data_IF_906148941584
#
_entry.id   IF_906148941584
#
_cell.length_a   1.000
_cell.length_b   1.000
_cell.length_c   1.000
_cell.angle_alpha   90.00
_cell.angle_beta   90.00
_cell.angle_gamma   90.00
#
_symmetry.space_group_name_H-M   'P 1'
#
loop_
_entity.id
_entity.type
_entity.pdbx_description
1 polymer ?
#
# COMPACT_ATOMS: atom_id res chain seq x y z
N UNK A 1 3.32 -11.61 5.74
CA UNK A 1 4.41 -10.64 6.35
C UNK A 1 5.73 -11.53 6.29
N UNK A 2 6.11 -12.48 6.90
CA UNK A 2 7.44 -13.85 6.73
C UNK A 2 8.62 -13.25 5.28
N UNK A 3 7.45 -13.37 4.17
CA UNK A 3 8.51 -13.05 3.07
C UNK A 3 9.25 -11.19 3.01
N UNK A 4 8.25 -10.46 3.30
CA UNK A 4 8.72 -9.06 3.13
C UNK A 4 9.61 -9.17 4.02
N UNK A 5 9.81 -9.36 5.27
CA UNK A 5 10.73 -9.38 6.86
C UNK A 5 12.35 -10.03 6.31
N UNK A 6 11.76 -11.05 5.39
CA UNK A 6 12.62 -12.01 4.79
C UNK A 6 14.03 -11.54 4.34
N UNK A 7 12.89 -10.76 3.13
CA UNK A 7 13.85 -9.59 2.10
C UNK A 7 14.40 -8.54 2.83
N UNK A 8 13.68 -7.98 3.13
CA UNK A 8 14.17 -6.77 4.38
C UNK A 8 15.59 -6.84 5.30
N UNK A 9 15.99 -8.10 5.67
CA UNK A 9 16.45 -8.19 6.36
C UNK A 9 18.02 -8.91 5.53
N UNK A 10 17.51 -9.62 4.51
CA UNK A 10 18.75 -10.23 3.84
C UNK A 10 19.43 -9.09 2.57
N UNK A 11 18.39 -8.38 2.39
CA UNK A 11 18.73 -6.97 1.44
C UNK A 11 19.16 -5.52 2.33
N UNK A 12 18.92 -5.40 3.28
CA UNK A 12 18.69 -4.15 3.76
C UNK A 12 17.97 -2.76 3.42
N UNK A 13 16.81 -3.56 2.63
CA UNK A 13 15.67 -2.62 1.83
C UNK A 13 14.42 -2.45 3.21
N UNK A 14 13.57 -1.79 3.03
CA UNK A 14 13.03 -0.81 4.13
C UNK A 14 11.44 -1.51 3.46
N UNK A 15 10.82 -2.09 4.48
CA UNK A 15 9.36 -2.43 4.24
C UNK A 15 8.51 -1.10 4.06
N UNK A 16 7.62 -0.85 3.16
CA UNK A 16 6.49 -0.47 2.60
C UNK A 16 5.39 -0.91 2.37
N UNK A 17 3.75 -0.51 3.11
CA UNK A 17 2.99 -1.56 2.83
C UNK A 17 2.06 -0.35 1.95
N UNK A 18 1.56 -1.28 0.47
CA UNK A 18 0.24 -0.27 -0.17
C UNK A 18 -0.48 -1.31 -0.12
N UNK A 19 -1.85 -0.85 -0.10
CA UNK A 19 -3.33 -1.39 -0.05
C UNK A 19 -3.18 -1.89 -1.29
N UNK A 20 -3.61 -3.02 -2.00
CA UNK A 20 -4.27 -3.35 -3.45
C UNK A 20 -5.45 -2.89 -4.21
N UNK A 21 -6.06 -2.42 -3.16
CA UNK A 21 -7.11 -2.44 -3.09
C UNK A 21 -8.50 -3.88 -4.03
N UNK A 22 -9.11 -4.51 -3.02
CA UNK A 22 -9.91 -5.14 -3.54
C UNK A 22 -10.79 -4.77 -3.33
N UNK A 23 -11.68 -4.25 -4.71
CA UNK A 23 -12.81 -3.79 -4.76
C UNK A 23 -14.33 -4.70 -4.79
N UNK A 24 -14.56 -4.84 -3.63
CA UNK A 24 -15.88 -5.58 -3.50
C UNK A 24 -16.91 -4.50 -4.08
N UNK A 25 -17.79 -4.70 -4.01
CA UNK A 25 -19.15 -3.67 -4.27
C UNK A 25 -18.79 -2.49 -4.23
N UNK A 26 -19.24 -1.25 -4.82
CA UNK A 26 -19.13 -0.06 -4.79
C UNK A 26 -20.34 0.01 -3.67
N UNK A 27 -20.48 0.73 -2.23
CA UNK A 27 -21.34 1.27 -1.94
C UNK A 27 -21.32 2.29 -1.39
N UNK A 28 -22.57 2.99 -1.09
CA UNK A 28 -22.68 4.95 -0.90
C UNK A 28 -21.80 5.16 -0.21
N UNK A 29 -21.56 4.18 1.19
CA UNK A 29 -19.98 4.43 1.93
C UNK A 29 -18.94 5.27 1.73
N UNK A 30 -18.52 4.58 0.90
CA UNK A 30 -17.29 4.02 -0.05
C UNK A 30 -16.83 4.51 -0.96
N UNK A 31 -18.11 5.61 -1.49
CA UNK A 31 -18.24 6.19 -3.02
C UNK A 31 -16.46 6.41 -3.27
N UNK A 32 -15.92 6.72 -2.02
CA UNK A 32 -14.12 7.72 -2.88
C UNK A 32 -13.18 6.80 -2.26
N UNK A 33 -13.24 5.46 -1.67
CA UNK A 33 -12.79 4.57 -0.86
C UNK A 33 -11.30 4.17 -1.88
N UNK A 34 -12.20 3.76 -3.00
CA UNK A 34 -10.55 3.92 -4.32
C UNK A 34 -9.98 4.69 -4.20
N UNK A 35 -10.14 6.03 -4.27
CA UNK A 35 -9.25 7.28 -4.60
C UNK A 35 -8.74 7.59 -3.06
N UNK A 36 -8.98 7.07 -1.90
CA UNK A 36 -8.24 7.58 -1.17
C UNK A 36 -7.34 6.56 -0.71
N UNK A 37 -7.46 5.35 -0.98
CA UNK A 37 -6.09 4.45 -1.14
C UNK A 37 -5.44 4.43 -2.21
N UNK A 38 -5.63 4.97 -3.11
CA UNK A 38 -4.87 5.37 -4.27
C UNK A 38 -3.82 6.73 -3.86
N UNK A 39 -4.66 7.51 -3.07
CA UNK A 39 -3.81 9.07 -2.47
C UNK A 39 -2.98 8.41 -1.81
N UNK A 40 -3.14 7.37 -0.44
CA UNK A 40 -2.15 6.99 0.37
C UNK A 40 -1.17 6.19 -0.03
N UNK A 41 -1.46 5.21 -1.22
CA UNK A 41 -0.27 4.56 -1.94
C UNK A 41 0.71 5.55 -2.62
N UNK A 42 0.16 6.49 -3.38
CA UNK A 42 0.91 7.41 -4.23
C UNK A 42 2.37 8.41 -3.03
N UNK A 43 1.49 8.40 -1.79
CA UNK A 43 2.21 8.85 -0.81
C UNK A 43 3.32 8.06 -0.10
N UNK A 44 2.72 7.01 0.40
CA UNK A 44 3.73 5.69 0.35
C UNK A 44 4.52 5.40 -0.33
N UNK A 45 4.09 5.47 -1.91
CA UNK A 45 5.45 5.29 -2.93
C UNK A 45 6.33 6.21 -2.87
N UNK A 46 6.17 7.58 -2.87
CA UNK A 46 6.49 8.86 -2.88
C UNK A 46 7.93 8.72 -1.89
N UNK A 47 7.57 8.23 -0.11
CA UNK A 47 8.43 8.28 0.60
C UNK A 47 9.48 6.85 0.45
N UNK A 48 8.83 6.37 -0.37
CA UNK A 48 9.83 5.00 -0.84
C UNK A 48 11.00 5.28 -1.71
N UNK A 49 10.98 6.48 -2.43
CA UNK A 49 12.04 6.86 -3.31
C UNK A 49 12.52 8.22 -3.38
N UNK A 50 12.27 8.07 -2.27
CA UNK A 50 13.47 9.23 -1.39
C UNK A 50 14.05 8.56 -0.51
#
# INVERSE_FOLDING_TARGET
MKAAETIARETGAKIFELDPIVTGEAKPENLLDYVDRMLNNVITLAKALQ
#
